data_IF_697096604145
#
_entry.id   IF_697096604145
#
_cell.length_a   1.000
_cell.length_b   1.000
_cell.length_c   1.000
_cell.angle_alpha   90.00
_cell.angle_beta   90.00
_cell.angle_gamma   90.00
#
_symmetry.space_group_name_H-M   'P 1'
#
loop_
_entity.id
_entity.type
_entity.pdbx_description
1 polymer ?
#
# COMPACT_ATOMS: atom_id res chain seq x y z
N UNK A 1 15.36 10.83 -17.15
CA UNK A 1 15.25 10.74 -15.72
C UNK A 1 16.65 10.28 -14.86
N UNK A 2 17.31 11.13 -14.26
CA UNK A 2 18.61 10.15 -13.19
C UNK A 2 18.29 9.44 -12.76
N UNK A 3 19.22 8.10 -12.33
CA UNK A 3 18.69 7.48 -11.41
C UNK A 3 18.59 7.98 -9.91
N UNK A 4 19.54 9.25 -9.73
CA UNK A 4 19.61 10.17 -8.37
C UNK A 4 18.06 10.71 -8.13
N UNK A 5 17.51 11.43 -9.59
CA UNK A 5 16.61 11.90 -9.17
C UNK A 5 15.57 10.68 -8.79
N UNK A 6 15.34 9.65 -9.66
CA UNK A 6 14.21 8.95 -8.94
C UNK A 6 14.59 8.38 -7.44
N UNK A 7 15.62 8.21 -7.39
CA UNK A 7 16.18 7.56 -5.63
C UNK A 7 15.64 8.79 -4.87
N UNK A 8 15.77 10.39 -4.96
CA UNK A 8 15.13 10.86 -3.88
C UNK A 8 13.97 11.01 -4.13
N UNK A 9 13.25 10.76 -5.20
CA UNK A 9 11.41 10.82 -5.03
C UNK A 9 11.39 9.65 -4.25
N UNK A 10 11.99 8.69 -4.56
CA UNK A 10 11.73 7.05 -3.42
C UNK A 10 11.54 7.45 -2.24
N UNK A 11 12.99 8.27 -2.17
CA UNK A 11 13.52 7.94 -0.40
C UNK A 11 11.95 9.50 0.48
N UNK A 12 11.77 10.47 -0.03
CA UNK A 12 10.56 11.50 0.34
C UNK A 12 8.96 10.24 0.32
N UNK A 13 9.18 9.83 -1.02
CA UNK A 13 7.64 8.91 -0.89
C UNK A 13 7.88 7.99 0.50
N UNK A 14 9.25 6.99 0.95
CA UNK A 14 8.93 6.37 1.75
C UNK A 14 8.65 7.52 3.29
N UNK A 15 9.59 8.50 2.96
CA UNK A 15 9.08 9.26 4.62
C UNK A 15 7.61 9.79 4.47
N UNK A 16 6.89 9.64 3.17
CA UNK A 16 5.54 10.57 3.67
C UNK A 16 4.61 8.98 3.71
N UNK A 17 5.19 7.82 3.81
CA UNK A 17 4.33 6.65 4.04
C UNK A 17 4.36 6.32 5.45
N UNK A 18 6.19 6.40 5.54
CA UNK A 18 6.07 6.48 7.20
C UNK A 18 5.19 7.41 7.93
N UNK A 19 5.32 8.66 7.92
CA UNK A 19 4.38 9.43 8.35
C UNK A 19 2.47 9.25 8.22
N UNK A 20 2.30 8.94 7.50
CA UNK A 20 0.95 8.77 7.04
C UNK A 20 0.95 7.60 8.37
N UNK A 21 1.43 6.66 7.77
CA UNK A 21 0.97 5.26 8.87
C UNK A 21 1.27 5.50 10.34
N UNK A 22 2.12 6.81 10.95
CA UNK A 22 2.09 7.03 12.48
C UNK A 22 1.03 8.37 12.58
N UNK A 23 0.50 8.14 11.97
CA UNK A 23 -0.64 9.36 11.95
C UNK A 23 -2.10 8.95 12.43
N UNK A 24 -1.86 9.54 14.50
CA UNK A 24 -3.11 8.78 14.66
C UNK A 24 -4.37 9.29 14.24
N UNK A 25 -4.71 10.11 13.19
CA UNK A 25 -6.00 10.68 12.67
C UNK A 25 -6.52 9.04 12.24
N UNK A 26 -5.30 8.40 11.21
CA UNK A 26 -5.85 7.37 10.25
C UNK A 26 -6.07 6.12 11.01
N UNK A 27 -5.18 5.61 11.85
CA UNK A 27 -5.47 4.57 13.34
C UNK A 27 -6.45 4.84 14.07
N UNK A 28 -6.69 6.36 14.20
CA UNK A 28 -8.57 6.55 14.45
C UNK A 28 -9.66 6.38 14.28
N UNK A 29 -9.17 6.87 12.78
CA UNK A 29 -10.27 6.58 11.78
C UNK A 29 -10.83 5.47 11.00
N UNK A 30 -9.91 3.93 11.16
CA UNK A 30 -9.85 3.23 10.30
C UNK A 30 -10.47 2.33 11.93
N UNK A 31 -9.86 2.47 13.01
CA UNK A 31 -10.43 1.75 14.16
C UNK A 31 -11.63 2.00 14.48
N UNK A 32 -12.14 3.39 14.48
CA UNK A 32 -13.63 3.51 15.11
C UNK A 32 -14.68 3.10 14.01
N UNK A 33 -14.46 2.35 12.98
CA UNK A 33 -15.06 2.05 12.21
C UNK A 33 -15.53 0.43 12.95
N UNK A 34 -16.44 0.01 13.90
CA UNK A 34 -16.66 -1.20 14.65
C UNK A 34 -16.15 -2.64 14.10
N UNK A 35 -14.74 -2.46 13.76
CA UNK A 35 -13.85 -3.43 13.50
C UNK A 35 -13.31 -4.15 12.57
N UNK A 36 -13.02 -2.75 12.11
CA UNK A 36 -12.41 -2.80 10.44
C UNK A 36 -10.87 -3.78 10.91
N UNK A 37 -10.66 -4.86 10.01
CA UNK A 37 -11.22 -5.39 9.09
C UNK A 37 -12.65 -6.44 8.89
N UNK A 38 -12.87 -6.93 9.94
CA UNK A 38 -14.12 -7.13 9.78
C UNK A 38 -15.48 -6.69 9.19
N UNK A 39 -15.72 -5.94 9.29
CA UNK A 39 -17.07 -5.16 8.56
C UNK A 39 -16.77 -4.58 7.37
N UNK A 40 -16.31 -5.49 6.29
CA UNK A 40 -15.81 -4.44 5.01
C UNK A 40 -17.12 -4.48 4.81
N UNK A 41 -18.25 -4.20 5.12
CA UNK A 41 -19.68 -4.06 4.25
C UNK A 41 -19.61 -2.25 4.24
N UNK A 42 -19.08 -2.04 5.50
CA UNK A 42 -19.69 -0.26 5.81
C UNK A 42 -18.57 0.25 5.84
N UNK A 43 -17.41 -0.26 6.04
CA UNK A 43 -16.27 1.05 5.66
C UNK A 43 -15.37 0.97 5.04
N UNK A 44 -15.76 0.38 3.58
CA UNK A 44 -14.88 0.49 2.24
C UNK A 44 -14.90 2.28 1.85
N UNK A 45 -16.02 2.96 1.65
CA UNK A 45 -16.26 4.74 1.29
C UNK A 45 -14.96 5.24 2.38
N UNK A 46 -14.61 4.77 3.36
CA UNK A 46 -13.53 5.80 4.10
C UNK A 46 -11.64 5.17 3.74
N UNK A 47 -11.55 4.04 3.47
CA UNK A 47 -10.53 4.21 2.78
C UNK A 47 -9.83 5.32 1.39
N UNK A 48 -11.09 5.89 0.60
CA UNK A 48 -10.54 6.85 -0.36
C UNK A 48 -10.30 8.17 0.51
N UNK A 49 -10.82 8.46 1.65
CA UNK A 49 -10.73 9.58 1.40
C UNK A 49 -9.36 9.83 2.62
N UNK A 50 -8.93 8.74 3.12
CA UNK A 50 -7.60 8.65 4.16
C UNK A 50 -6.51 8.62 2.86
N UNK A 51 -6.67 7.58 1.94
CA UNK A 51 -5.18 7.37 1.09
C UNK A 51 -5.72 8.08 -0.22
N UNK A 52 -6.32 8.62 -0.48
CA UNK A 52 -6.40 9.75 -1.73
C UNK A 52 -5.29 11.01 -1.39
N UNK A 53 -5.26 11.28 -0.52
CA UNK A 53 -4.48 13.02 0.13
C UNK A 53 -3.23 12.05 -0.08
N UNK A 54 -2.73 10.73 0.40
CA UNK A 54 -0.98 10.22 0.61
C UNK A 54 -1.05 9.80 -0.88
N UNK A 55 -2.09 9.86 -1.73
CA UNK A 55 -1.48 9.24 -3.10
C UNK A 55 -1.29 10.20 -3.57
N UNK A 56 -1.66 11.66 -3.60
CA UNK A 56 -1.88 12.75 -4.26
C UNK A 56 -0.35 13.80 -3.94
N UNK A 57 -0.25 13.38 -2.56
CA UNK A 57 1.16 13.64 -2.27
C UNK A 57 2.40 13.18 -2.73
N UNK A 58 2.49 11.81 -2.87
CA UNK A 58 3.29 10.64 -3.66
C UNK A 58 3.14 11.07 -5.40
N UNK A 59 2.56 11.67 -5.79
CA UNK A 59 1.70 11.99 -6.98
C UNK A 59 2.97 13.55 -7.14
N UNK A 60 2.46 14.21 -6.39
CA UNK A 60 3.57 15.39 -6.52
C UNK A 60 4.92 15.29 -6.11
N UNK A 61 5.31 14.39 -5.30
CA UNK A 61 7.04 13.91 -5.30
C UNK A 61 7.84 13.59 -6.84
N UNK A 62 6.36 12.75 -7.50
CA UNK A 62 6.99 12.42 -8.73
C UNK A 62 6.96 13.38 -10.07
N UNK A 63 6.47 14.64 -9.76
CA UNK A 63 5.58 15.68 -10.87
C UNK A 63 4.16 14.90 -11.59
N UNK A 64 3.47 14.28 -10.86
CA UNK A 64 2.32 13.81 -11.25
C UNK A 64 1.05 14.69 -10.88
N UNK A 65 0.24 14.74 -12.05
CA UNK A 65 -1.14 15.49 -11.89
C UNK A 65 -1.79 14.59 -10.59
N UNK A 66 -2.67 15.41 -9.25
CA UNK A 66 -3.35 14.44 -8.62
C UNK A 66 -4.62 13.81 -9.19
N UNK A 67 -4.85 13.11 -9.19
CA UNK A 67 -5.71 11.90 -9.01
C UNK A 67 -7.23 12.48 -8.00
N UNK A 68 -8.23 12.36 -8.75
CA UNK A 68 -9.64 12.38 -7.83
C UNK A 68 -10.32 11.46 -7.35
N UNK A 69 -11.06 11.84 -5.98
CA UNK A 69 -11.31 10.69 -5.27
C UNK A 69 -12.41 9.89 -5.94
N UNK A 70 -13.09 10.64 -7.01
CA UNK A 70 -14.07 9.85 -7.65
C UNK A 70 -13.88 8.46 -8.54
N UNK A 71 -12.70 8.82 -9.30
CA UNK A 71 -11.83 8.38 -9.80
C UNK A 71 -11.07 6.86 -9.25
N UNK A 72 -10.71 7.32 -8.23
CA UNK A 72 -9.81 6.42 -7.65
C UNK A 72 -10.29 5.45 -6.43
N UNK A 73 -11.58 5.99 -5.89
CA UNK A 73 -12.32 5.11 -5.12
C UNK A 73 -12.58 3.90 -5.49
N UNK A 74 -13.35 3.46 -6.76
CA UNK A 74 -13.61 2.14 -7.41
C UNK A 74 -12.46 1.44 -7.10
N UNK A 75 -10.97 1.88 -7.91
CA UNK A 75 -9.74 1.02 -7.79
C UNK A 75 -9.67 0.76 -6.95
N UNK A 76 -9.37 1.70 -5.19
CA UNK A 76 -9.38 1.34 -4.34
C UNK A 76 -9.87 -0.21 -3.86
N UNK A 77 -11.38 0.18 -3.81
CA UNK A 77 -12.26 -0.99 -3.40
C UNK A 77 -11.96 -2.07 -4.18
N UNK A 78 -11.86 -1.80 -5.45
CA UNK A 78 -11.39 -3.62 -5.95
C UNK A 78 -10.33 -4.25 -5.59
N UNK A 79 -9.09 -3.13 -4.76
CA UNK A 79 -8.48 -4.01 -4.40
C UNK A 79 -7.72 -4.84 -2.93
N UNK A 80 -9.41 -3.70 -2.12
CA UNK A 80 -9.10 -4.15 -0.58
C UNK A 80 -9.12 -5.76 -0.36
N UNK A 81 -9.90 -6.31 -1.20
CA UNK A 81 -9.66 -7.93 -0.82
C UNK A 81 -8.15 -8.43 -0.75
N UNK A 82 -7.39 -8.22 -1.70
CA UNK A 82 -5.97 -8.28 -2.17
C UNK A 82 -5.22 -7.74 -0.80
N UNK A 83 -5.77 -6.57 -0.65
CA UNK A 83 -4.52 -5.90 0.65
C UNK A 83 -4.80 -6.25 1.49
N UNK A 84 -6.06 -6.73 2.61
CA UNK A 84 -6.56 -7.55 3.95
C UNK A 84 -6.49 -9.01 3.76
N UNK A 85 -6.00 -9.74 2.84
CA UNK A 85 -6.43 -10.82 2.78
C UNK A 85 -5.04 -12.05 3.59
N UNK A 86 -4.25 -11.46 4.26
CA UNK A 86 -3.19 -11.53 5.34
C UNK A 86 -3.43 -11.45 6.18
N UNK A 87 -3.99 -10.11 6.48
CA UNK A 87 -4.53 -9.29 7.38
C UNK A 87 -5.66 -10.30 8.10
N UNK A 88 -6.74 -10.82 7.57
CA UNK A 88 -7.74 -11.29 8.46
C UNK A 88 -7.90 -12.72 8.87
N UNK A 89 -7.89 -12.29 10.35
CA UNK A 89 -7.90 -13.52 11.32
C UNK A 89 -9.15 -14.28 10.93
N UNK A 90 -9.23 -15.33 12.34
CA UNK A 90 -10.05 -16.00 12.32
C UNK A 90 -10.92 -15.03 13.40
N UNK A 91 -12.45 -15.09 13.53
CA UNK A 91 -13.60 -13.88 14.30
C UNK A 91 -12.79 -13.93 15.95
N UNK A 92 -12.21 -15.04 16.45
CA UNK A 92 -12.07 -14.35 17.77
C UNK A 92 -11.55 -13.95 18.30
N UNK A 93 -10.30 -12.89 17.84
CA UNK A 93 -9.75 -12.19 18.47
C UNK A 93 -10.78 -10.70 18.28
N UNK A 94 -11.88 -10.91 17.52
CA UNK A 94 -12.29 -9.32 17.73
C UNK A 94 -13.75 -9.26 18.72
N UNK A 95 -14.00 -10.43 19.42
CA UNK A 95 -14.21 -10.50 20.75
C UNK A 95 -13.69 -9.85 21.86
N UNK A 96 -12.03 -9.55 21.90
CA UNK A 96 -11.85 -9.06 23.03
C UNK A 96 -11.46 -7.41 22.57
N UNK A 97 -11.87 -6.45 23.79
CA UNK A 97 -11.84 -4.75 23.02
C UNK A 97 -10.38 -4.25 23.13
N UNK A 98 -9.62 -4.40 24.16
CA UNK A 98 -8.07 -4.06 24.31
C UNK A 98 -7.60 -4.75 22.98
N UNK A 99 -7.32 -6.02 22.63
CA UNK A 99 -6.98 -6.70 21.32
C UNK A 99 -7.19 -5.72 20.03
N UNK A 100 -8.31 -5.36 19.89
CA UNK A 100 -9.30 -4.96 19.17
C UNK A 100 -8.40 -3.89 18.45
N UNK A 101 -8.23 -2.76 19.28
CA UNK A 101 -7.73 -1.46 19.31
C UNK A 101 -6.46 -1.74 18.42
N UNK A 102 -5.30 -2.23 19.28
CA UNK A 102 -4.07 -2.93 18.83
C UNK A 102 -3.66 -3.42 17.47
N UNK A 103 -4.69 -3.87 17.34
CA UNK A 103 -4.99 -5.09 15.71
C UNK A 103 -5.19 -4.16 15.06
N UNK A 104 -6.22 -3.16 15.09
CA UNK A 104 -6.76 -2.22 14.20
C UNK A 104 -5.55 -1.22 13.52
N UNK A 105 -5.31 -0.62 14.53
CA UNK A 105 -3.60 -0.24 14.41
C UNK A 105 -2.49 -0.62 13.35
N UNK A 106 -2.43 -1.81 13.99
CA UNK A 106 -1.41 -2.81 13.06
C UNK A 106 -1.97 -2.89 11.84
N UNK A 107 -3.27 -3.30 11.38
CA UNK A 107 -4.06 -3.13 10.42
C UNK A 107 -3.70 -2.06 9.42
N UNK A 108 -4.05 -0.92 10.37
CA UNK A 108 -4.53 0.50 9.50
C UNK A 108 -2.59 1.06 9.09
N UNK A 109 -1.78 0.36 9.62
CA UNK A 109 -0.27 0.59 9.03
C UNK A 109 -0.09 -0.09 8.45
N UNK A 110 -0.42 -1.77 8.13
CA UNK A 110 -0.23 -2.59 7.08
C UNK A 110 -0.95 -1.79 5.70
N UNK A 111 -1.96 -1.53 5.93
CA UNK A 111 -2.43 -1.18 4.54
C UNK A 111 -1.79 -0.04 4.31
N UNK A 112 -1.39 1.16 5.50
CA UNK A 112 -0.68 2.48 4.76
C UNK A 112 0.15 2.11 4.23
N UNK A 113 1.25 0.72 4.56
CA UNK A 113 2.52 0.55 3.86
C UNK A 113 1.97 -0.31 2.17
N UNK A 114 1.31 -0.70 2.16
CA UNK A 114 1.23 -1.47 1.08
C UNK A 114 0.29 0.17 0.34
N UNK A 115 -0.65 -0.01 0.22
CA UNK A 115 -1.17 1.57 -0.50
C UNK A 115 -0.12 2.53 -1.18
N UNK A 116 0.58 2.74 -0.23
CA UNK A 116 1.89 3.95 -0.29
C UNK A 116 2.32 3.25 -1.06
N UNK A 117 2.76 1.70 -1.03
CA UNK A 117 4.53 1.32 -1.96
C UNK A 117 3.67 0.93 -3.40
N UNK A 118 2.17 0.86 -3.00
CA UNK A 118 1.86 0.58 -4.72
C UNK A 118 1.64 2.26 -5.25
N UNK A 119 1.20 3.42 -4.51
CA UNK A 119 1.03 4.58 -5.38
C UNK A 119 2.45 5.14 -5.61
N UNK A 120 3.79 4.96 -4.51
CA UNK A 120 5.19 5.12 -5.32
C UNK A 120 5.23 4.51 -6.60
N UNK A 121 5.16 3.24 -6.35
CA UNK A 121 5.05 2.20 -7.81
C UNK A 121 4.67 3.00 -8.77
N UNK A 122 3.47 2.57 -8.79
CA UNK A 122 2.62 3.80 -10.12
C UNK A 122 2.80 5.24 -10.40
N UNK A 123 3.47 6.16 -9.23
CA UNK A 123 3.59 7.05 -9.88
C UNK A 123 5.07 7.09 -10.24
N UNK A 124 5.73 6.14 -9.84
CA UNK A 124 6.88 6.34 -10.57
C UNK A 124 6.77 5.67 -12.20
N UNK A 125 6.20 4.61 -12.41
CA UNK A 125 5.95 4.06 -14.13
C UNK A 125 5.18 5.43 -15.09
N UNK A 126 4.67 6.63 -14.60
CA UNK A 126 4.45 7.91 -15.18
C UNK A 126 3.23 8.62 -15.09
N UNK A 127 2.32 8.95 -16.00
CA UNK A 127 1.27 10.16 -15.59
C UNK A 127 -0.31 9.11 -15.33
N UNK A 128 -0.32 8.14 -16.60
CA UNK A 128 -1.74 7.19 -16.23
C UNK A 128 -1.55 5.95 -15.38
N UNK A 129 -2.10 5.63 -14.75
CA UNK A 129 -2.55 4.81 -13.97
C UNK A 129 -2.13 3.62 -14.13
N UNK A 130 -1.10 2.75 -14.55
CA UNK A 130 -1.12 1.35 -14.56
C UNK A 130 -2.73 0.02 -14.52
N UNK A 131 -3.67 0.69 -14.21
CA UNK A 131 -4.47 -0.08 -13.40
C UNK A 131 -4.26 -1.77 -13.65
N UNK A 132 -3.99 -2.59 -15.12
CA UNK A 132 -3.53 -3.70 -14.89
C UNK A 132 -2.58 -4.05 -14.52
N UNK A 133 -1.51 -3.73 -13.93
CA UNK A 133 -0.44 -3.91 -13.37
C UNK A 133 -0.56 -3.81 -11.29
N UNK A 134 -1.70 -3.20 -10.94
CA UNK A 134 -1.83 -2.92 -9.77
C UNK A 134 -2.21 -4.06 -8.69
N UNK A 135 -2.81 -4.84 -9.01
CA UNK A 135 -2.69 -5.99 -8.30
C UNK A 135 -1.89 -6.85 -8.27
N UNK A 136 -0.80 -7.42 -9.63
CA UNK A 136 0.71 -7.85 -9.33
C UNK A 136 1.30 -6.98 -8.16
N UNK A 137 1.86 -5.89 -8.78
CA UNK A 137 2.06 -5.32 -8.05
C UNK A 137 2.40 -5.23 -6.64
N UNK A 138 0.62 -5.16 -5.73
CA UNK A 138 0.15 -5.18 -4.73
C UNK A 138 0.74 -6.88 -4.26
N UNK A 139 0.60 -8.02 -4.99
CA UNK A 139 0.83 -9.15 -4.35
C UNK A 139 2.65 -9.08 -4.13
N UNK A 140 3.52 -9.00 -5.20
CA UNK A 140 4.47 -8.58 -5.02
C UNK A 140 5.26 -7.71 -3.79
N UNK A 141 3.92 -6.71 -3.12
CA UNK A 141 4.74 -5.99 -2.35
C UNK A 141 4.32 -6.55 -0.84
N UNK A 142 3.11 -7.64 -0.44
CA UNK A 142 2.59 -8.32 0.41
C UNK A 142 3.91 -9.33 0.30
N UNK A 143 4.48 -9.73 -0.42
CA UNK A 143 5.45 -10.96 -0.55
C UNK A 143 7.20 -10.55 0.28
N UNK A 144 7.44 -9.21 -0.11
CA UNK A 144 8.66 -8.11 -0.19
C UNK A 144 8.32 -7.58 1.18
N UNK A 145 7.24 -7.35 1.88
CA UNK A 145 6.60 -6.75 3.45
C UNK A 145 5.76 -7.42 3.67
N UNK A 146 5.57 -8.73 4.26
CA UNK A 146 4.70 -9.70 5.05
C UNK A 146 3.82 -9.39 6.40
N UNK A 147 3.38 -8.87 6.80
CA UNK A 147 2.87 -9.33 7.94
C UNK A 147 2.32 -10.44 8.99
N UNK A 148 3.38 -11.42 9.12
CA UNK A 148 3.40 -12.59 9.51
C UNK A 148 2.89 -12.60 11.41
N UNK A 149 3.47 -11.36 11.80
CA UNK A 149 2.96 -10.94 13.22
C UNK A 149 1.54 -9.74 13.73
N UNK A 150 0.98 -10.83 14.05
CA UNK A 150 -0.83 -10.43 14.64
C UNK A 150 -0.44 -9.45 15.54
N UNK A 151 0.51 -9.31 16.33
CA UNK A 151 0.29 -7.88 17.36
C UNK A 151 1.60 -7.17 17.34
N UNK A 152 2.63 -7.52 16.71
CA UNK A 152 3.54 -5.99 15.96
C UNK A 152 3.76 -6.21 14.47
N UNK A 153 4.07 -5.02 14.28
CA UNK A 153 3.90 -4.29 12.86
C UNK A 153 5.33 -4.02 12.87
N UNK A 154 5.83 -4.17 11.58
CA UNK A 154 7.23 -4.36 11.02
C UNK A 154 6.98 -3.40 9.91
N UNK A 155 8.10 -2.36 10.27
CA UNK A 155 7.92 -1.34 9.35
C UNK A 155 8.85 -2.12 8.07
N UNK A 156 8.49 -1.78 6.86
CA UNK A 156 9.23 -1.96 5.69
C UNK A 156 10.49 -1.64 5.25
N UNK A 157 11.25 -2.60 5.23
CA UNK A 157 12.68 -2.39 5.00
C UNK A 157 13.11 -0.90 4.06
N UNK A 158 13.39 -0.02 4.16
CA UNK A 158 13.87 1.26 3.00
C UNK A 158 14.84 0.84 1.85
N UNK A 159 15.85 0.14 2.40
CA UNK A 159 16.30 -0.51 1.10
C UNK A 159 15.78 -1.73 -0.15
N UNK A 160 14.81 -2.07 0.68
CA UNK A 160 14.21 -2.80 0.10
C UNK A 160 13.17 -2.23 -0.91
N UNK A 161 12.21 -1.41 -0.30
CA UNK A 161 11.57 -0.55 -0.71
C UNK A 161 12.04 0.38 -2.11
N UNK A 162 13.02 0.98 -1.36
CA UNK A 162 13.86 1.69 -2.72
C UNK A 162 14.27 1.27 -3.81
N UNK A 163 14.82 -0.15 -4.03
CA UNK A 163 14.66 -0.79 -4.74
C UNK A 163 14.20 -1.40 -5.60
N UNK A 164 12.45 -1.61 -4.78
CA UNK A 164 11.32 -1.69 -5.36
C UNK A 164 11.20 -0.63 -6.38
N UNK A 165 10.89 0.30 -5.68
CA UNK A 165 10.53 1.86 -6.36
C UNK A 165 11.17 2.11 -7.77
N UNK A 166 12.54 1.87 -7.58
CA UNK A 166 13.16 2.36 -8.55
C UNK A 166 13.68 1.32 -9.62
N UNK A 167 13.73 -0.03 -9.40
CA UNK A 167 13.79 -0.93 -10.45
C UNK A 167 12.96 -0.72 -11.45
N UNK A 168 11.63 0.05 -11.67
CA UNK A 168 10.62 -0.10 -12.75
C UNK A 168 10.87 1.76 -13.00
N UNK A 169 11.23 2.69 -12.10
CA UNK A 169 10.84 4.00 -12.70
C UNK A 169 11.68 3.96 -13.92
N UNK A 170 10.75 5.01 -14.88
CA UNK A 170 11.28 4.80 -16.26
C UNK A 170 11.68 4.05 -17.02
N UNK A 171 10.72 2.81 -16.57
CA UNK A 171 10.95 1.98 -17.40
C UNK A 171 9.65 2.01 -18.37
N UNK A 172 8.86 1.65 -19.55
CA UNK A 172 7.79 1.16 -20.45
C UNK A 172 6.98 0.25 -19.77
N UNK A 173 5.61 0.03 -19.59
CA UNK A 173 4.56 -0.43 -19.02
C UNK A 173 4.86 -1.86 -19.03
N UNK A 174 5.14 -2.03 -20.18
CA UNK A 174 4.86 -3.43 -20.67
C UNK A 174 6.53 -4.59 -20.05
N UNK A 175 7.55 -3.45 -20.12
CA UNK A 175 8.37 -4.05 -19.36
C UNK A 175 8.49 -4.03 -18.15
N UNK A 176 7.91 -2.88 -17.26
CA UNK A 176 7.61 -2.71 -15.82
C UNK A 176 6.62 -4.20 -16.18
N UNK A 177 5.74 -4.51 -16.28
CA UNK A 177 4.62 -6.29 -16.26
C UNK A 177 6.01 -7.33 -16.02
N UNK A 178 6.47 -7.54 -17.33
CA UNK A 178 7.63 -8.30 -17.48
C UNK A 178 8.38 -8.96 -16.15
N UNK A 179 9.06 -7.62 -15.21
CA UNK A 179 9.51 -7.27 -14.14
C UNK A 179 9.12 -7.80 -13.12
N UNK A 180 7.27 -7.46 -12.77
CA UNK A 180 6.79 -7.65 -11.75
C UNK A 180 6.23 -9.25 -11.81
N UNK A 181 6.04 -9.88 -13.22
CA UNK A 181 5.84 -11.39 -13.51
C UNK A 181 6.74 -12.33 -12.86
N UNK A 182 7.89 -11.69 -13.14
CA UNK A 182 9.19 -12.54 -13.20
C UNK A 182 9.74 -12.57 -11.58
N UNK A 183 9.47 -11.53 -10.95
CA UNK A 183 9.94 -11.36 -9.80
C UNK A 183 8.78 -12.07 -8.67
N UNK A 184 7.51 -12.31 -9.29
CA UNK A 184 6.26 -12.85 -8.30
C UNK A 184 6.72 -14.51 -8.84
N UNK A 185 6.93 -14.69 -9.73
CA UNK A 185 7.42 -16.15 -10.20
C UNK A 185 8.82 -17.07 -9.36
N UNK A 186 9.22 -15.74 -9.26
CA UNK A 186 10.81 -16.16 -8.14
C UNK A 186 10.23 -16.19 -6.93
N UNK A 187 9.28 -15.46 -6.42
CA UNK A 187 8.67 -15.23 -4.89
C UNK A 187 8.11 -16.82 -4.60
N UNK A 188 7.21 -17.33 -5.41
CA UNK A 188 6.35 -18.33 -5.99
C UNK A 188 7.61 -19.91 -5.77
N UNK A 189 8.20 -19.63 -6.16
CA UNK A 189 9.22 -20.90 -6.17
C UNK A 189 10.03 -20.81 -4.91
N UNK A 190 10.20 -19.46 -3.55
CA UNK A 190 10.96 -19.95 -2.70
C UNK A 190 9.97 -19.87 -1.33
N UNK A 191 9.32 -21.05 -1.11
CA UNK A 191 8.27 -20.81 0.05
C UNK A 191 8.81 -20.91 1.27
#
# INVERSE_FOLDING_TARGET
MSEATQRARAERAYDAIERCANNNSIVQGLSGLAGFPFTLGTDVAVVPLYYVPLWNEIRDIYERTPVREEVVAPFLTELLPDLLTDLALDKILGSVPLAGIYFNAICAKAMTWRLGTLFAFMSSCGQRLPEDHARPALALIRGLFPQEQMFKFQTPDRARFLRFVTGIGGVDPDEARRRIDRALAELERDP
#
